data_IF_585826098664
#
_entry.id   IF_585826098664
#
_cell.length_a   1.000
_cell.length_b   1.000
_cell.length_c   1.000
_cell.angle_alpha   90.00
_cell.angle_beta   90.00
_cell.angle_gamma   90.00
#
_symmetry.space_group_name_H-M   'P 1'
#
loop_
_entity.id
_entity.type
_entity.pdbx_description
1 polymer ?
#
# COMPACT_ATOMS: atom_id res chain seq x y z
N UNK A 1 15.06 68.41 -6.20
CA UNK A 1 16.30 68.33 -4.94
C UNK A 1 15.45 66.90 -4.75
N UNK A 2 16.12 65.73 -5.20
CA UNK A 2 15.49 64.40 -4.36
C UNK A 2 17.06 64.08 -3.68
N UNK A 3 16.85 63.39 -2.33
CA UNK A 3 17.58 63.55 -1.12
C UNK A 3 18.11 62.03 -1.42
N UNK A 4 19.50 62.00 -1.22
CA UNK A 4 20.04 61.08 -1.27
C UNK A 4 20.14 60.00 0.81
N UNK A 5 19.88 58.67 -0.36
CA UNK A 5 19.68 57.79 1.21
C UNK A 5 21.67 57.50 1.48
N UNK A 6 21.87 57.18 2.40
CA UNK A 6 23.18 56.19 2.65
C UNK A 6 23.16 55.05 2.50
N UNK A 7 24.29 54.51 2.23
CA UNK A 7 24.82 52.97 1.63
C UNK A 7 24.79 52.23 2.91
N UNK A 8 24.20 51.45 3.36
CA UNK A 8 24.23 49.94 4.73
C UNK A 8 25.18 49.43 4.20
N UNK A 9 26.10 49.44 5.22
CA UNK A 9 26.95 48.67 5.31
C UNK A 9 26.74 47.20 5.48
N UNK A 10 27.46 46.72 4.65
CA UNK A 10 27.78 45.21 5.15
C UNK A 10 28.37 44.76 5.86
N UNK A 11 27.78 43.78 6.71
CA UNK A 11 28.01 43.41 8.25
C UNK A 11 28.55 42.02 8.05
N UNK A 12 30.31 42.06 8.05
CA UNK A 12 31.03 41.20 7.91
C UNK A 12 30.46 39.60 8.86
N UNK A 13 30.02 38.89 8.06
CA UNK A 13 29.88 37.01 9.07
C UNK A 13 30.94 37.06 9.62
N UNK A 14 31.22 36.07 10.72
CA UNK A 14 32.61 35.61 11.87
C UNK A 14 32.50 34.17 10.83
N UNK A 15 34.22 34.22 10.24
CA UNK A 15 34.37 32.13 9.79
C UNK A 15 34.19 31.77 10.98
N UNK A 16 33.52 30.94 11.37
CA UNK A 16 33.26 29.86 12.52
C UNK A 16 34.57 29.26 12.11
N UNK A 17 35.76 29.21 13.24
CA UNK A 17 36.96 28.32 13.52
C UNK A 17 36.79 27.10 13.67
N UNK A 18 37.04 25.96 12.94
CA UNK A 18 36.69 24.72 13.08
C UNK A 18 37.57 24.17 14.31
N UNK A 19 36.96 23.84 14.99
CA UNK A 19 38.01 22.84 16.01
C UNK A 19 38.16 21.69 15.83
N UNK A 20 38.95 20.81 15.64
CA UNK A 20 39.77 19.68 15.59
C UNK A 20 39.44 18.78 16.98
N UNK A 21 37.98 17.59 16.40
CA UNK A 21 38.08 16.55 16.73
C UNK A 21 38.81 15.95 17.38
N UNK A 22 39.53 15.72 18.80
CA UNK A 22 39.94 14.49 19.08
C UNK A 22 39.75 13.04 18.50
N UNK A 23 40.46 12.35 17.97
CA UNK A 23 40.10 11.14 17.14
C UNK A 23 40.37 10.25 18.58
N UNK A 24 40.10 9.21 19.02
CA UNK A 24 40.55 8.39 20.21
C UNK A 24 40.84 7.63 19.39
N UNK A 25 42.08 7.24 20.40
CA UNK A 25 42.72 5.68 19.74
C UNK A 25 41.59 4.33 19.85
N UNK A 26 42.04 3.64 18.69
CA UNK A 26 40.88 2.56 18.48
C UNK A 26 41.78 1.44 19.43
N UNK A 27 41.56 1.32 20.44
CA UNK A 27 41.57 -0.10 21.40
C UNK A 27 41.45 -1.36 20.12
N UNK A 28 42.80 -1.90 19.87
CA UNK A 28 42.44 -3.09 19.18
C UNK A 28 42.13 -4.09 20.05
N UNK A 29 40.71 -4.44 19.27
CA UNK A 29 39.92 -5.85 20.39
C UNK A 29 40.10 -6.69 19.56
N UNK A 30 40.96 -7.58 21.00
CA UNK A 30 41.40 -9.19 20.74
C UNK A 30 40.40 -10.16 19.88
N UNK A 31 41.31 -10.83 18.98
CA UNK A 31 40.56 -11.44 18.02
C UNK A 31 39.73 -13.25 18.60
N UNK A 32 38.62 -12.68 19.26
CA UNK A 32 37.89 -13.59 20.09
C UNK A 32 38.13 -15.02 18.38
N UNK A 33 38.30 -16.21 18.64
CA UNK A 33 38.19 -17.22 18.19
C UNK A 33 37.13 -17.70 18.72
N UNK A 34 35.80 -17.24 18.71
CA UNK A 34 34.05 -17.52 18.60
C UNK A 34 34.53 -18.65 17.73
N UNK A 35 33.44 -20.02 18.22
CA UNK A 35 33.24 -20.91 17.04
C UNK A 35 32.65 -20.44 16.15
N UNK A 36 33.10 -21.17 14.77
CA UNK A 36 31.81 -20.57 13.92
C UNK A 36 30.48 -20.67 14.08
N UNK A 37 29.88 -19.25 13.96
CA UNK A 37 28.26 -18.73 13.71
C UNK A 37 27.41 -19.48 12.94
N UNK A 38 27.11 -20.60 13.52
CA UNK A 38 26.20 -21.36 12.67
C UNK A 38 25.15 -20.50 12.34
N UNK A 39 25.06 -20.21 10.85
CA UNK A 39 23.62 -19.14 10.47
C UNK A 39 22.60 -20.19 10.27
N UNK A 40 21.54 -19.80 11.73
CA UNK A 40 20.48 -20.19 11.61
C UNK A 40 20.08 -20.79 10.28
N UNK A 41 19.55 -21.80 9.88
CA UNK A 41 19.10 -22.52 8.45
C UNK A 41 18.17 -21.57 8.64
N UNK A 42 17.86 -21.33 7.33
CA UNK A 42 16.51 -20.95 6.67
C UNK A 42 15.39 -21.73 6.65
N UNK A 43 14.25 -21.64 7.61
CA UNK A 43 12.99 -22.73 7.67
C UNK A 43 12.94 -23.37 6.06
N UNK A 44 13.23 -24.12 6.01
CA UNK A 44 12.58 -24.65 4.72
C UNK A 44 11.55 -24.45 4.12
N UNK A 45 11.27 -23.67 3.11
CA UNK A 45 10.59 -23.42 2.02
C UNK A 45 9.14 -24.63 2.18
N UNK A 46 8.39 -24.08 1.67
CA UNK A 46 7.13 -25.09 1.82
C UNK A 46 7.09 -25.51 0.84
N UNK A 47 6.97 -27.17 0.60
CA UNK A 47 6.68 -27.91 -0.74
C UNK A 47 6.55 -27.60 -1.56
N UNK A 48 5.58 -26.26 -1.67
CA UNK A 48 4.66 -26.17 -3.05
C UNK A 48 5.02 -24.57 -3.48
N UNK A 49 6.25 -23.72 -2.85
CA UNK A 49 6.97 -22.55 -3.32
C UNK A 49 7.90 -22.63 -3.92
N UNK A 50 8.24 -24.00 -4.76
CA UNK A 50 8.79 -24.29 -5.70
C UNK A 50 8.72 -24.15 -7.36
N UNK A 51 9.20 -22.83 -7.65
CA UNK A 51 8.90 -22.76 -9.33
C UNK A 51 9.97 -22.87 -10.29
N UNK A 52 9.39 -23.64 -11.64
CA UNK A 52 9.74 -22.95 -12.80
C UNK A 52 11.08 -24.90 -12.67
N UNK A 53 12.44 -24.20 -12.80
CA UNK A 53 13.67 -24.90 -12.61
C UNK A 53 14.16 -25.45 -10.70
N UNK A 54 13.23 -24.72 -9.92
CA UNK A 54 13.62 -24.79 -8.42
C UNK A 54 12.22 -26.60 -8.38
N UNK A 55 11.68 -26.76 -9.65
CA UNK A 55 11.17 -28.07 -8.47
C UNK A 55 11.90 -29.39 -8.39
N UNK A 56 12.14 -30.14 -7.90
CA UNK A 56 12.58 -31.08 -7.60
C UNK A 56 12.51 -32.47 -8.03
N UNK A 57 11.19 -32.70 -8.73
CA UNK A 57 10.77 -33.95 -9.97
C UNK A 57 11.05 -33.38 -11.23
N UNK A 58 11.78 -34.96 -11.81
CA UNK A 58 12.37 -34.60 -13.37
C UNK A 58 10.51 -34.61 -14.26
N UNK A 59 9.80 -35.29 -13.75
CA UNK A 59 8.55 -36.17 -14.27
C UNK A 59 7.42 -35.51 -13.92
N UNK A 60 6.40 -34.43 -14.23
CA UNK A 60 5.46 -33.88 -13.93
C UNK A 60 3.90 -33.86 -14.81
N UNK A 61 3.05 -33.62 -14.15
CA UNK A 61 1.64 -33.35 -15.03
C UNK A 61 1.22 -32.51 -14.95
N UNK A 62 1.23 -31.40 -16.45
CA UNK A 62 0.54 -30.01 -16.16
C UNK A 62 -0.98 -30.21 -16.40
N UNK A 63 -1.42 -28.90 -15.43
CA UNK A 63 -2.72 -28.68 -16.12
C UNK A 63 -3.15 -27.95 -16.68
N UNK A 64 -3.73 -28.52 -18.02
CA UNK A 64 -4.29 -27.84 -18.83
C UNK A 64 -5.80 -27.30 -19.10
N UNK A 65 -6.36 -26.42 -19.70
CA UNK A 65 -7.39 -25.75 -20.30
C UNK A 65 -8.65 -26.68 -20.05
N UNK A 66 -8.28 -28.24 -20.73
CA UNK A 66 -9.42 -29.35 -20.86
C UNK A 66 -8.94 -30.76 -19.71
N UNK A 67 -8.30 -30.21 -18.55
CA UNK A 67 -8.08 -31.22 -17.68
C UNK A 67 -6.29 -31.13 -17.22
N UNK A 68 -6.18 -32.68 -16.38
CA UNK A 68 -4.69 -33.15 -16.37
C UNK A 68 -4.27 -33.73 -17.99
N UNK A 69 -2.91 -32.77 -18.79
CA UNK A 69 -2.33 -33.98 -19.16
C UNK A 69 -1.31 -35.02 -19.19
N UNK A 70 -1.07 -35.73 -20.11
CA UNK A 70 -0.13 -37.02 -19.15
C UNK A 70 1.21 -36.11 -19.07
N UNK A 71 2.00 -37.52 -18.27
CA UNK A 71 3.28 -36.75 -17.43
C UNK A 71 4.26 -36.76 -18.41
N UNK A 72 4.30 -35.22 -18.42
CA UNK A 72 5.62 -35.21 -18.83
C UNK A 72 7.18 -34.83 -18.33
N UNK A 73 8.32 -34.82 -18.98
CA UNK A 73 9.56 -34.30 -18.09
C UNK A 73 9.57 -32.66 -18.33
N UNK A 74 9.76 -32.01 -17.04
CA UNK A 74 10.36 -30.61 -16.51
C UNK A 74 10.76 -30.18 -17.96
N UNK A 75 12.26 -30.95 -18.21
CA UNK A 75 13.42 -30.41 -19.33
C UNK A 75 12.47 -29.86 -20.91
N UNK A 76 11.88 -30.54 -20.90
CA UNK A 76 10.49 -30.63 -22.23
C UNK A 76 9.62 -29.17 -22.26
N UNK A 77 9.19 -28.86 -20.79
CA UNK A 77 7.72 -28.03 -20.76
C UNK A 77 8.52 -26.56 -20.56
N UNK A 78 9.59 -26.43 -19.46
CA UNK A 78 10.26 -25.61 -19.47
C UNK A 78 10.28 -24.25 -20.76
N UNK A 79 10.85 -24.62 -22.04
CA UNK A 79 11.58 -24.49 -23.16
C UNK A 79 9.83 -23.74 -23.99
N UNK A 80 8.80 -24.60 -23.63
CA UNK A 80 7.37 -24.25 -24.46
C UNK A 80 6.70 -22.54 -23.66
N UNK A 81 7.45 -22.40 -22.83
CA UNK A 81 6.73 -21.38 -22.26
C UNK A 81 7.71 -20.07 -22.11
N UNK A 82 7.50 -18.88 -21.98
CA UNK A 82 8.62 -17.94 -21.80
C UNK A 82 8.20 -17.24 -19.99
N UNK A 83 9.64 -17.60 -19.51
CA UNK A 83 9.92 -17.25 -17.76
C UNK A 83 9.35 -15.86 -17.91
N UNK A 84 9.83 -14.79 -18.55
CA UNK A 84 8.71 -13.49 -18.44
C UNK A 84 7.27 -13.30 -18.28
N UNK A 85 6.95 -13.66 -18.96
CA UNK A 85 5.53 -13.98 -19.29
C UNK A 85 4.30 -15.18 -17.85
N UNK A 86 4.98 -16.60 -17.93
CA UNK A 86 4.73 -16.77 -17.55
C UNK A 86 5.41 -18.10 -16.37
N UNK A 87 4.58 -18.40 -15.31
CA UNK A 87 5.58 -19.18 -14.13
C UNK A 87 5.00 -20.81 -14.06
N UNK A 88 5.72 -21.78 -13.96
CA UNK A 88 5.06 -22.92 -13.55
C UNK A 88 5.11 -23.12 -11.94
N UNK A 89 3.65 -23.18 -11.23
CA UNK A 89 3.80 -23.52 -9.75
C UNK A 89 3.42 -25.22 -9.60
N UNK A 90 4.00 -25.34 -8.76
CA UNK A 90 3.68 -26.88 -8.54
C UNK A 90 2.24 -26.54 -7.43
N UNK A 91 1.79 -27.17 -7.43
CA UNK A 91 -0.05 -27.51 -6.56
C UNK A 91 -0.28 -28.60 -5.99
N UNK A 92 0.30 -29.72 -6.49
CA UNK A 92 0.05 -30.55 -5.66
C UNK A 92 1.35 -31.81 -5.68
N UNK A 93 1.82 -32.13 -4.65
CA UNK A 93 2.91 -32.94 -4.76
C UNK A 93 2.24 -34.97 -4.65
N UNK A 94 1.03 -34.87 -4.02
CA UNK A 94 0.21 -36.12 -3.22
C UNK A 94 -0.41 -36.52 -4.96
N UNK A 95 0.52 -37.88 -5.28
CA UNK A 95 -0.09 -38.47 -6.43
C UNK A 95 1.73 -39.21 -6.44
N UNK A 96 1.30 -40.42 -7.84
CA UNK A 96 2.17 -41.16 -8.56
C UNK A 96 3.20 -39.86 -9.48
N UNK A 97 2.68 -38.96 -9.85
CA UNK A 97 3.14 -37.88 -10.92
C UNK A 97 2.57 -36.16 -9.75
N UNK A 98 3.81 -35.56 -9.37
CA UNK A 98 3.46 -33.84 -9.09
C UNK A 98 2.93 -33.34 -9.69
N UNK A 99 1.59 -32.72 -9.83
CA UNK A 99 1.11 -31.75 -10.63
C UNK A 99 1.32 -30.41 -10.47
N UNK A 100 1.92 -30.01 -12.11
CA UNK A 100 2.38 -28.62 -11.60
C UNK A 100 1.22 -27.66 -12.54
N UNK A 101 0.86 -26.20 -12.73
CA UNK A 101 -0.15 -25.13 -13.22
C UNK A 101 0.71 -24.23 -13.82
N UNK A 102 0.41 -23.77 -14.95
CA UNK A 102 1.02 -22.84 -15.61
C UNK A 102 0.37 -21.32 -14.94
N UNK A 103 0.87 -20.73 -14.67
CA UNK A 103 0.09 -19.21 -14.02
C UNK A 103 1.02 -17.78 -14.90
N UNK A 104 -0.09 -17.32 -15.33
CA UNK A 104 0.26 -15.63 -16.01
C UNK A 104 1.03 -15.02 -14.89
N UNK A 105 1.94 -14.47 -14.75
CA UNK A 105 2.23 -13.54 -13.45
C UNK A 105 1.70 -12.68 -13.83
N UNK A 106 1.16 -11.64 -15.15
CA UNK A 106 0.23 -10.87 -14.86
C UNK A 106 -1.16 -10.83 -14.37
N UNK A 107 -1.94 -12.10 -14.51
CA UNK A 107 -2.78 -12.10 -13.83
C UNK A 107 -2.85 -12.26 -12.02
N UNK A 108 -1.49 -13.22 -11.52
CA UNK A 108 -1.59 -14.12 -10.64
C UNK A 108 -1.37 -12.40 -9.77
N UNK A 109 -0.62 -11.24 -9.95
CA UNK A 109 0.10 -9.72 -9.74
C UNK A 109 -1.72 -9.41 -9.58
N UNK A 110 -2.52 -9.42 -10.71
CA UNK A 110 -3.89 -8.74 -10.36
C UNK A 110 -4.88 -9.54 -9.02
N UNK A 111 -4.83 -10.11 -9.62
CA UNK A 111 -5.22 -11.55 -8.17
C UNK A 111 -5.05 -11.15 -7.23
N UNK A 112 -3.52 -11.52 -6.52
CA UNK A 112 -3.12 -10.93 -5.47
C UNK A 112 -3.74 -9.13 -5.33
N UNK A 113 -3.57 -8.56 -5.99
CA UNK A 113 -3.99 -7.23 -5.63
C UNK A 113 -5.40 -7.26 -5.18
N UNK A 114 -6.62 -7.73 -6.29
CA UNK A 114 -7.77 -7.58 -5.72
C UNK A 114 -7.99 -8.85 -4.42
N UNK A 115 -6.94 -9.51 -3.94
CA UNK A 115 -7.49 -10.20 -2.82
C UNK A 115 -7.22 -9.65 -1.61
N UNK A 116 -5.73 -8.99 -2.09
CA UNK A 116 -5.29 -7.67 -1.01
C UNK A 116 -6.33 -6.39 -0.53
N UNK A 117 -7.03 -6.08 -1.53
CA UNK A 117 -8.15 -5.01 -1.66
C UNK A 117 -9.18 -5.42 -0.88
N UNK A 118 -9.74 -6.99 -1.19
CA UNK A 118 -11.07 -7.45 -0.47
C UNK A 118 -10.38 -7.88 1.24
N UNK A 119 -9.31 -8.03 1.02
CA UNK A 119 -8.79 -8.39 2.70
C UNK A 119 -8.69 -7.25 3.43
N UNK A 120 -8.62 -5.56 3.16
CA UNK A 120 -8.41 -4.85 3.68
C UNK A 120 -9.59 -3.90 3.47
N UNK A 121 -10.82 -4.41 2.59
CA UNK A 121 -12.32 -4.06 2.58
C UNK A 121 -12.77 -5.09 3.99
N UNK A 122 -12.55 -6.38 3.90
CA UNK A 122 -13.07 -7.47 4.94
C UNK A 122 -12.33 -6.78 6.18
N UNK A 123 -11.13 -6.19 6.38
CA UNK A 123 -10.63 -6.03 7.50
C UNK A 123 -11.08 -5.05 7.89
N UNK A 124 -11.36 -4.01 7.60
CA UNK A 124 -12.54 -2.58 7.87
C UNK A 124 -13.80 -3.14 8.30
N UNK A 125 -14.65 -3.83 7.91
CA UNK A 125 -16.02 -4.92 7.82
C UNK A 125 -15.54 -5.25 9.51
N UNK A 126 -14.66 -6.20 9.63
CA UNK A 126 -14.50 -7.19 10.30
C UNK A 126 -14.45 -6.59 12.01
N UNK A 127 -15.80 -7.61 12.67
CA UNK A 127 -16.17 -6.81 13.87
C UNK A 127 -14.79 -7.29 15.15
N UNK A 128 -14.52 -6.00 15.71
CA UNK A 128 -13.45 -6.31 16.73
C UNK A 128 -14.12 -6.43 18.18
N UNK A 129 -13.96 -7.16 18.95
CA UNK A 129 -14.34 -7.59 20.42
C UNK A 129 -13.46 -6.26 21.39
N UNK A 130 -13.86 -5.42 21.97
CA UNK A 130 -13.31 -4.33 22.49
C UNK A 130 -13.91 -4.17 24.39
N UNK A 131 -13.35 -4.17 25.15
CA UNK A 131 -13.49 -3.47 26.16
C UNK A 131 -13.72 -2.56 26.50
N UNK A 132 -14.32 -1.76 27.69
CA UNK A 132 -14.23 -0.93 28.24
C UNK A 132 -14.79 -0.91 29.75
N UNK A 133 -13.54 -0.63 30.87
CA UNK A 133 -13.47 -0.74 32.32
C UNK A 133 -13.94 0.69 32.49
N UNK A 134 -15.00 -0.05 33.46
CA UNK A 134 -15.72 1.04 34.35
C UNK A 134 -15.46 0.85 35.76
N UNK A 135 -15.20 1.84 36.23
CA UNK A 135 -15.14 1.57 38.25
C UNK A 135 -16.45 1.72 38.85
N UNK A 136 -16.52 1.69 39.91
CA UNK A 136 -17.83 1.40 40.71
C UNK A 136 -18.04 2.85 40.70
N UNK A 137 -16.25 3.29 41.37
CA UNK A 137 -16.35 4.43 42.24
C UNK A 137 -16.32 6.14 41.08
N UNK A 138 -16.36 5.92 40.10
CA UNK A 138 -16.24 6.28 39.13
C UNK A 138 -17.72 7.67 39.56
N UNK A 139 -16.90 9.21 39.25
CA UNK A 139 -18.06 10.26 39.44
C UNK A 139 -19.28 9.88 38.34
N UNK A 140 -20.26 10.76 38.18
CA UNK A 140 -21.04 10.80 37.04
C UNK A 140 -20.66 11.04 35.74
N UNK A 141 -19.46 12.18 35.49
CA UNK A 141 -19.50 12.91 34.42
C UNK A 141 -18.10 11.56 34.08
N UNK A 142 -17.43 10.54 34.44
CA UNK A 142 -17.00 9.62 33.86
C UNK A 142 -17.68 8.38 33.85
N UNK A 143 -18.81 8.43 34.38
CA UNK A 143 -19.70 7.00 33.93
C UNK A 143 -20.43 7.74 33.10
N UNK A 144 -20.81 8.91 31.86
CA UNK A 144 -21.34 9.52 31.18
C UNK A 144 -20.24 9.18 29.88
N UNK A 145 -18.89 9.47 30.09
CA UNK A 145 -18.20 9.60 29.27
C UNK A 145 -17.54 7.75 28.71
N UNK A 146 -17.31 7.25 29.93
CA UNK A 146 -17.51 5.76 29.11
C UNK A 146 -18.63 5.27 29.07
N UNK A 147 -19.88 5.61 28.44
CA UNK A 147 -21.02 4.85 28.68
C UNK A 147 -21.26 5.51 27.01
N UNK A 148 -20.52 7.02 26.53
CA UNK A 148 -20.22 7.58 25.54
C UNK A 148 -19.57 6.44 24.37
N UNK A 149 -18.86 6.36 25.28
CA UNK A 149 -17.34 5.51 24.57
C UNK A 149 -17.60 4.04 24.16
N UNK A 150 -18.48 3.24 25.14
CA UNK A 150 -19.13 2.09 24.87
C UNK A 150 -19.96 2.20 23.69
N UNK A 151 -21.12 2.97 23.80
CA UNK A 151 -21.93 3.76 22.89
C UNK A 151 -20.84 3.99 21.45
N UNK A 152 -20.31 4.75 21.21
CA UNK A 152 -19.28 5.07 19.89
C UNK A 152 -18.60 3.89 19.59
N UNK A 153 -18.28 2.76 20.50
CA UNK A 153 -17.63 1.09 20.12
C UNK A 153 -18.46 0.79 19.27
N UNK A 154 -19.98 0.82 19.71
CA UNK A 154 -21.28 -0.27 19.13
C UNK A 154 -21.71 0.60 17.88
N UNK A 155 -21.40 1.84 17.52
CA UNK A 155 -21.79 2.62 16.61
C UNK A 155 -20.65 2.47 15.21
N UNK A 156 -20.04 2.40 15.78
CA UNK A 156 -18.37 1.76 14.82
C UNK A 156 -18.96 0.57 13.99
N UNK A 157 -19.54 -0.34 14.89
CA UNK A 157 -20.18 -1.81 14.06
C UNK A 157 -18.87 -2.87 14.97
N UNK A 158 -18.25 -2.51 15.93
CA UNK A 158 -17.35 -3.49 16.99
C UNK A 158 -18.42 -3.89 18.26
N UNK A 159 -17.94 -5.25 18.73
CA UNK A 159 -18.42 -5.42 20.08
C UNK A 159 -18.06 -5.12 21.07
N UNK A 160 -19.17 -4.58 21.93
CA UNK A 160 -18.55 -4.14 23.71
C UNK A 160 -18.74 -5.07 24.48
N UNK A 161 -17.53 -4.79 25.17
CA UNK A 161 -17.40 -5.80 27.03
C UNK A 161 -17.56 -4.63 28.04
N UNK A 162 -18.66 -4.49 28.65
CA UNK A 162 -18.53 -3.18 29.87
C UNK A 162 -18.31 -4.21 30.78
N UNK A 163 -16.86 -3.60 31.63
CA UNK A 163 -16.58 -4.40 32.57
C UNK A 163 -16.46 -3.32 34.19
N UNK A 164 -17.25 -3.89 34.88
CA UNK A 164 -17.54 -2.84 35.82
C UNK A 164 -16.92 -3.72 36.98
N UNK A 165 -15.67 -3.00 37.60
CA UNK A 165 -14.68 -3.23 38.89
C UNK A 165 -14.33 -2.33 40.06
N UNK A 166 -14.34 -2.80 40.93
CA UNK A 166 -13.76 -2.08 42.01
C UNK A 166 -12.25 -1.57 41.77
N UNK A 167 -11.66 -0.22 42.59
CA UNK A 167 -11.07 0.13 42.29
C UNK A 167 -9.92 -0.28 43.61
N UNK A 168 -8.55 -0.95 43.93
CA UNK A 168 -8.13 -1.78 44.65
C UNK A 168 -7.98 -1.52 45.67
N UNK A 169 -8.53 0.41 46.06
CA UNK A 169 -8.64 0.55 47.74
C UNK A 169 -9.48 1.56 48.20
N UNK A 170 -10.57 1.13 47.46
CA UNK A 170 -11.94 2.01 47.35
C UNK A 170 -12.88 1.06 48.16
N UNK A 171 -13.49 2.18 49.12
CA UNK A 171 -14.60 1.28 49.75
C UNK A 171 -15.47 0.47 48.91
N UNK A 172 -16.02 -0.55 48.74
CA UNK A 172 -17.36 -0.76 47.95
C UNK A 172 -18.58 -0.08 48.11
N UNK A 173 -19.05 0.09 46.85
CA UNK A 173 -20.37 0.93 47.10
C UNK A 173 -21.27 -0.17 47.39
N UNK A 174 -22.92 0.38 48.03
CA UNK A 174 -23.84 0.08 48.15
C UNK A 174 -24.29 -0.91 46.34
N UNK A 175 -25.13 -2.03 46.62
CA UNK A 175 -25.97 -2.84 45.73
C UNK A 175 -27.08 -2.10 45.04
N UNK A 176 -27.64 -1.43 45.55
CA UNK A 176 -28.50 -0.47 45.10
C UNK A 176 -28.27 0.54 44.19
N UNK A 177 -26.75 1.31 44.72
CA UNK A 177 -26.18 2.04 43.57
C UNK A 177 -25.57 1.74 42.20
N UNK A 178 -24.93 0.52 42.34
CA UNK A 178 -24.56 -0.57 41.51
C UNK A 178 -25.58 -0.56 40.28
N UNK A 179 -26.96 -1.20 40.56
CA UNK A 179 -27.60 -1.44 39.98
C UNK A 179 -28.14 -0.35 39.20
N UNK A 180 -28.78 0.70 39.78
CA UNK A 180 -28.63 2.35 39.40
C UNK A 180 -27.27 2.27 38.03
N UNK A 181 -26.10 2.55 38.53
CA UNK A 181 -25.16 2.92 37.68
C UNK A 181 -25.47 1.73 36.23
N UNK A 182 -25.51 0.20 36.59
CA UNK A 182 -25.68 -0.39 35.33
C UNK A 182 -27.45 -0.19 34.65
N UNK A 183 -28.30 -0.11 35.02
CA UNK A 183 -29.33 0.14 34.41
C UNK A 183 -29.42 1.61 33.39
N UNK A 184 -28.51 2.33 33.72
CA UNK A 184 -28.31 3.91 32.80
C UNK A 184 -27.13 2.99 32.28
N UNK A 185 -26.30 2.28 31.71
CA UNK A 185 -25.79 1.64 30.81
C UNK A 185 -26.68 0.41 29.69
N UNK A 186 -27.52 0.03 30.67
CA UNK A 186 -27.79 -0.81 30.02
C UNK A 186 -29.38 -0.04 28.66
N UNK A 187 -29.96 0.88 29.96
CA UNK A 187 -30.84 1.95 28.68
C UNK A 187 -30.10 2.82 27.78
N UNK A 188 -28.91 2.88 27.73
CA UNK A 188 -28.30 3.40 26.59
C UNK A 188 -28.09 2.77 25.97
N UNK A 189 -27.36 1.54 26.26
CA UNK A 189 -26.59 0.79 24.93
C UNK A 189 -27.77 0.04 24.14
N UNK A 190 -29.02 -0.50 25.01
CA UNK A 190 -30.31 -1.00 24.32
C UNK A 190 -30.30 -0.48 22.42
N UNK A 191 -30.18 1.01 23.23
CA UNK A 191 -30.49 1.85 21.85
C UNK A 191 -30.03 1.56 20.52
N UNK A 192 -28.63 1.43 20.48
CA UNK A 192 -27.92 1.02 19.28
C UNK A 192 -26.93 -0.32 19.32
N UNK A 193 -27.38 -1.12 20.24
CA UNK A 193 -26.78 -3.00 20.45
C UNK A 193 -28.02 -3.83 20.95
N UNK A 194 -27.47 -5.21 20.64
CA UNK A 194 -27.98 -6.08 21.40
C UNK A 194 -27.10 -6.66 22.62
N UNK A 195 -28.03 -7.31 23.19
CA UNK A 195 -27.11 -8.26 24.46
C UNK A 195 -26.90 -9.60 23.48
N UNK A 196 -25.85 -10.17 23.90
CA UNK A 196 -25.73 -11.66 22.92
C UNK A 196 -25.03 -12.07 23.62
N UNK A 197 -24.88 -12.17 25.38
CA UNK A 197 -24.43 -13.39 26.50
C UNK A 197 -25.28 -12.86 27.61
N UNK A 198 -25.25 -13.38 28.23
CA UNK A 198 -25.87 -13.35 29.85
C UNK A 198 -25.21 -12.19 30.55
N UNK A 199 -25.39 -11.29 31.90
CA UNK A 199 -24.41 -10.82 32.26
C UNK A 199 -23.94 -11.72 33.12
N UNK A 200 -22.02 -11.10 33.28
CA UNK A 200 -21.22 -12.22 34.00
C UNK A 200 -21.25 -11.59 35.38
N UNK A 201 -22.10 -12.02 36.45
CA UNK A 201 -21.79 -11.55 38.15
C UNK A 201 -20.88 -12.13 38.42
N UNK A 202 -19.83 -12.20 38.78
CA UNK A 202 -18.57 -12.33 39.78
C UNK A 202 -18.67 -11.42 41.00
N UNK A 203 -18.07 -12.12 42.32
CA UNK A 203 -17.92 -11.15 43.48
C UNK A 203 -16.63 -10.15 43.13
N UNK A 204 -17.71 -8.79 42.59
CA UNK A 204 -17.38 -7.40 42.83
C UNK A 204 -17.08 -7.26 41.36
N UNK A 205 -16.98 -8.20 40.50
CA UNK A 205 -17.03 -7.91 39.06
C UNK A 205 -18.63 -7.92 38.32
N UNK A 206 -18.58 -6.97 37.32
CA UNK A 206 -20.20 -7.47 36.20
C UNK A 206 -19.47 -7.05 35.00
N UNK A 207 -19.89 -7.97 33.89
CA UNK A 207 -19.84 -7.94 32.88
C UNK A 207 -21.06 -7.57 32.10
N UNK A 208 -21.06 -7.04 31.21
CA UNK A 208 -21.69 -6.73 30.44
C UNK A 208 -21.33 -7.32 28.66
N UNK A 209 -22.65 -7.69 27.93
CA UNK A 209 -21.65 -8.14 26.89
C UNK A 209 -22.65 -7.57 25.86
N UNK A 210 -22.33 -6.49 24.78
CA UNK A 210 -23.38 -6.41 23.68
C UNK A 210 -22.85 -6.32 22.20
N UNK A 211 -23.34 -6.75 21.58
CA UNK A 211 -22.96 -6.91 19.92
C UNK A 211 -24.33 -5.71 19.29
N UNK A 212 -23.57 -5.03 18.40
CA UNK A 212 -24.72 -3.65 17.24
C UNK A 212 -25.20 -4.62 16.77
N UNK A 213 -26.10 -3.42 16.63
CA UNK A 213 -27.71 -3.43 15.74
C UNK A 213 -27.08 -4.05 14.31
N UNK A 214 -27.60 -4.87 13.87
CA UNK A 214 -27.41 -5.26 12.13
C UNK A 214 -27.68 -4.19 11.47
N UNK A 215 -28.24 -3.00 11.74
CA UNK A 215 -29.00 -1.66 11.32
C UNK A 215 -27.89 -0.83 11.07
N UNK A 216 -26.92 -0.70 12.60
CA UNK A 216 -25.90 -0.06 12.52
C UNK A 216 -24.86 -0.37 11.69
N UNK A 217 -24.46 -1.91 11.59
CA UNK A 217 -23.57 -2.55 11.04
C UNK A 217 -23.49 -2.54 9.47
N UNK A 218 -25.22 -2.45 8.86
CA UNK A 218 -25.39 -2.38 7.06
C UNK A 218 -24.88 -0.88 6.48
N UNK A 219 -24.97 -0.11 8.00
CA UNK A 219 -24.47 1.56 7.60
C UNK A 219 -23.18 1.67 7.37
N UNK A 220 -22.44 0.66 8.12
CA UNK A 220 -21.05 1.28 8.30
C UNK A 220 -20.28 0.91 7.54
N UNK A 221 -20.91 -1.00 6.60
CA UNK A 221 -19.90 -1.70 6.02
C UNK A 221 -20.54 -0.51 4.72
N UNK A 222 -21.83 -0.13 4.47
CA UNK A 222 -22.11 1.14 3.36
C UNK A 222 -21.06 2.20 3.82
N UNK A 223 -20.86 3.06 3.94
CA UNK A 223 -20.03 3.36 4.24
C UNK A 223 -18.16 3.19 4.07
N UNK A 224 -17.84 2.28 4.57
CA UNK A 224 -16.58 1.49 4.23
C UNK A 224 -16.83 1.64 2.63
N UNK A 225 -17.82 1.20 2.24
CA UNK A 225 -17.78 0.21 0.88
C UNK A 225 -17.20 1.64 -0.02
N UNK A 226 -18.69 2.83 -0.24
CA UNK A 226 -18.34 3.90 -0.67
C UNK A 226 -17.31 4.45 -0.90
N UNK A 227 -16.27 4.60 0.69
CA UNK A 227 -15.00 5.32 0.76
C UNK A 227 -14.25 4.33 -0.39
N UNK A 228 -14.05 3.19 -0.40
CA UNK A 228 -13.22 2.73 -0.95
C UNK A 228 -13.31 2.90 -2.39
N UNK A 229 -14.80 3.13 -3.02
CA UNK A 229 -15.26 2.94 -4.23
C UNK A 229 -14.47 4.86 -4.60
N UNK A 230 -14.88 5.51 -3.67
CA UNK A 230 -14.74 6.95 -3.91
C UNK A 230 -12.64 6.78 -4.45
N UNK A 231 -12.25 6.39 -3.35
CA UNK A 231 -10.25 6.31 -3.37
C UNK A 231 -10.21 5.44 -4.75
N UNK A 232 -10.82 4.21 -5.34
CA UNK A 232 -11.05 3.73 -6.60
C UNK A 232 -11.05 4.63 -7.52
N UNK A 233 -11.85 5.07 -7.66
CA UNK A 233 -12.21 6.21 -8.89
C UNK A 233 -11.09 7.73 -8.76
N UNK A 234 -10.91 7.70 -7.78
CA UNK A 234 -10.17 9.26 -7.33
C UNK A 234 -8.68 8.87 -8.38
N UNK A 235 -8.15 7.51 -7.99
CA UNK A 235 -7.37 6.78 -8.15
C UNK A 235 -7.17 6.74 -9.75
N UNK A 236 -7.86 6.17 -10.56
CA UNK A 236 -8.52 5.72 -12.12
C UNK A 236 -8.24 7.20 -12.70
N UNK A 237 -8.76 8.21 -11.68
CA UNK A 237 -8.88 9.96 -12.53
C UNK A 237 -7.37 10.01 -12.48
N UNK A 238 -6.50 10.10 -11.64
CA UNK A 238 -5.14 10.96 -11.40
C UNK A 238 -4.88 9.80 -12.47
N UNK A 239 -4.84 8.85 -12.58
CA UNK A 239 -3.99 7.68 -13.76
C UNK A 239 -4.19 8.19 -15.31
N UNK A 240 -5.71 8.30 -15.55
CA UNK A 240 -6.19 8.46 -16.49
C UNK A 240 -5.34 10.32 -17.06
N UNK A 241 -5.93 11.41 -15.96
CA UNK A 241 -5.19 12.76 -16.42
C UNK A 241 -3.67 12.35 -16.59
N UNK A 242 -2.91 11.32 -15.69
CA UNK A 242 -1.48 11.43 -16.05
C UNK A 242 -1.02 10.68 -17.05
N UNK A 243 -1.97 9.84 -17.50
CA UNK A 243 -1.86 9.58 -19.44
C UNK A 243 -2.23 10.31 -20.14
N UNK A 244 -2.97 11.46 -20.33
CA UNK A 244 -3.56 12.02 -21.01
C UNK A 244 -2.46 13.23 -21.46
N UNK A 245 -1.73 14.06 -20.08
CA UNK A 245 -0.51 14.87 -19.86
C UNK A 245 0.55 14.05 -20.87
N UNK A 246 0.86 12.37 -20.57
CA UNK A 246 1.88 11.99 -21.20
C UNK A 246 2.01 11.77 -22.66
N UNK A 247 0.55 11.59 -23.16
CA UNK A 247 0.18 11.84 -24.75
C UNK A 247 0.35 13.20 -24.98
N UNK A 248 -0.39 14.75 -24.46
CA UNK A 248 -0.46 15.55 -24.92
C UNK A 248 1.62 15.81 -25.07
N UNK A 249 2.48 15.87 -24.17
CA UNK A 249 3.58 15.60 -24.02
C UNK A 249 4.54 15.50 -25.24
N UNK A 250 3.81 13.74 -25.22
CA UNK A 250 4.51 13.56 -26.25
C UNK A 250 4.23 14.06 -27.97
N UNK A 251 2.96 14.46 -28.18
CA UNK A 251 2.42 14.92 -29.25
C UNK A 251 2.98 16.29 -29.38
N UNK A 252 3.20 17.02 -28.49
CA UNK A 252 3.85 18.03 -28.62
C UNK A 252 5.24 18.00 -29.11
N UNK A 253 6.04 17.03 -28.28
CA UNK A 253 7.56 16.82 -28.63
C UNK A 253 7.44 16.34 -30.62
N UNK A 254 6.10 15.63 -30.76
CA UNK A 254 6.03 15.30 -32.20
C UNK A 254 6.17 16.34 -33.36
N UNK A 255 5.19 17.31 -32.65
CA UNK A 255 4.54 18.18 -33.47
C UNK A 255 6.19 19.38 -33.87
N UNK A 256 7.16 19.22 -32.54
CA UNK A 256 8.03 20.35 -32.83
C UNK A 256 9.14 19.53 -33.65
N UNK A 257 9.38 18.50 -33.53
CA UNK A 257 10.10 17.23 -33.99
C UNK A 257 9.59 17.36 -35.57
N UNK A 258 8.31 17.55 -35.95
CA UNK A 258 7.95 18.06 -37.24
C UNK A 258 7.85 19.45 -37.86
N UNK A 259 7.92 20.63 -36.53
CA UNK A 259 8.42 21.33 -37.46
C UNK A 259 9.82 21.89 -37.35
N UNK A 260 10.55 21.46 -36.65
CA UNK A 260 12.35 21.30 -36.78
C UNK A 260 12.58 20.54 -38.54
N UNK A 261 11.82 19.45 -38.51
CA UNK A 261 12.12 18.57 -39.82
C UNK A 261 12.05 19.55 -41.15
N UNK A 262 10.90 20.25 -40.73
CA UNK A 262 9.80 21.52 -41.89
C UNK A 262 11.14 22.55 -41.97
N UNK A 263 11.42 22.92 -41.24
CA UNK A 263 12.28 24.22 -41.00
C UNK A 263 13.57 23.90 -41.77
N UNK A 264 14.16 22.79 -41.51
CA UNK A 264 15.50 21.99 -42.56
C UNK A 264 15.16 21.62 -43.99
N UNK A 265 13.70 20.97 -43.84
CA UNK A 265 13.65 21.02 -45.58
C UNK A 265 13.86 22.63 -46.09
N UNK A 266 12.74 23.54 -45.89
CA UNK A 266 12.69 24.93 -46.31
C UNK A 266 13.71 25.36 -46.52
N UNK A 267 15.16 25.12 -45.29
CA UNK A 267 16.16 26.07 -45.59
C UNK A 267 17.20 25.10 -46.86
N UNK A 268 17.21 23.86 -46.71
CA UNK A 268 17.49 22.95 -47.35
C UNK A 268 17.42 22.87 -48.85
N UNK A 269 15.81 23.35 -49.37
CA UNK A 269 15.49 23.88 -50.55
C UNK A 269 15.91 24.85 -51.06
N UNK A 270 16.09 26.16 -50.11
CA UNK A 270 16.12 27.05 -50.42
C UNK A 270 17.76 27.76 -50.66
N UNK A 271 18.12 27.20 -49.36
CA UNK A 271 20.03 26.34 -50.08
C UNK A 271 20.31 26.29 -51.65
N UNK A 272 19.55 25.06 -52.16
CA UNK A 272 19.31 24.55 -53.63
C UNK A 272 19.34 25.45 -54.30
N UNK A 273 17.96 26.10 -54.70
CA UNK A 273 17.33 27.21 -55.17
C UNK A 273 18.47 28.13 -55.30
N UNK A 274 18.99 29.15 -53.77
CA UNK A 274 20.63 29.69 -54.19
C UNK A 274 21.55 29.62 -54.81
N UNK A 275 21.60 28.15 -54.80
CA UNK A 275 23.13 27.40 -55.37
C UNK A 275 22.44 27.21 -56.80
N UNK A 276 21.37 26.86 -57.83
CA UNK A 276 21.34 26.81 -58.91
C UNK A 276 21.26 28.27 -59.22
N UNK A 277 20.94 29.27 -59.14
CA UNK A 277 20.74 30.72 -59.39
C UNK A 277 22.17 30.99 -58.81
N UNK A 278 22.74 30.89 -58.70
CA UNK A 278 24.33 31.32 -58.59
C UNK A 278 24.81 30.48 -59.61
N UNK A 279 24.99 29.43 -60.07
CA UNK A 279 25.08 28.43 -61.28
C UNK A 279 24.60 28.95 -62.64
N UNK A 280 23.21 29.70 -62.46
CA UNK A 280 22.63 30.03 -63.56
C UNK A 280 22.99 31.63 -64.25
N UNK A 281 23.23 31.90 -63.15
CA UNK A 281 24.44 33.67 -63.24
C UNK A 281 25.98 33.15 -63.40
N UNK A 282 25.97 32.34 -63.09
CA UNK A 282 27.52 31.99 -63.08
C UNK A 282 27.81 31.70 -64.77
N UNK A 283 26.85 30.82 -65.67
CA UNK A 283 27.00 30.27 -66.90
C UNK A 283 26.42 32.00 -67.74
N UNK A 284 25.57 32.68 -67.43
CA UNK A 284 25.44 34.15 -68.13
C UNK A 284 26.16 34.74 -68.42
N UNK A 285 27.15 34.76 -67.32
CA UNK A 285 28.49 35.91 -67.27
C UNK A 285 29.93 35.31 -68.07
N UNK A 286 29.49 33.73 -68.08
CA UNK A 286 31.16 33.47 -68.71
C UNK A 286 31.21 32.88 -69.96
N UNK A 287 28.99 33.70 -70.92
CA UNK A 287 29.50 33.38 -72.17
C UNK A 287 29.77 34.95 -72.97
N UNK A 288 30.76 35.71 -72.26
CA UNK A 288 30.75 36.80 -73.27
C UNK A 288 32.43 37.49 -72.89
N UNK A 289 33.10 37.03 -73.51
CA UNK A 289 34.64 37.26 -73.54
C UNK A 289 35.85 36.37 -73.65
N UNK A 290 35.47 35.85 -75.43
CA UNK A 290 37.33 35.28 -75.96
C UNK A 290 36.11 35.48 -77.23
N UNK A 291 36.37 36.86 -78.07
CA UNK A 291 36.92 37.12 -79.26
C UNK A 291 38.13 38.23 -79.47
#
# INVERSE_FOLDING_TARGET
MPILRPLTALRAVPRARLIPIPVKPTLARPASSGPPRTRPSQPAAHPLSHCDSSIPHPVVRLIGPDGLLPPQRLSSILPTYSTSTHTLTLVSVDGEYPVVKLVNKAEERDRAKEKEEKSKVKRKISMEEKEVQVSWQSAKGDLGHKLEMAKGILEKGDRVQVVFANRRRAEPINERQKDEIVAMFEGTLEEVGKKWKEDDKNRGLWVLYYNPLDSVRQEVEKKVLEAERAKKKEKEEAKQEKLEARRKKEERRRQRAEEMEREKTEEATRREQEYQRRIANAKRSGFGGWR
#
